data_IF_363857826550
#
_entry.id   IF_363857826550
#
_cell.length_a   1.000
_cell.length_b   1.000
_cell.length_c   1.000
_cell.angle_alpha   90.00
_cell.angle_beta   90.00
_cell.angle_gamma   90.00
#
_symmetry.space_group_name_H-M   'P 1'
#
loop_
_entity.id
_entity.type
_entity.pdbx_description
1 polymer ?
#
# COMPACT_ATOMS: atom_id res chain seq x y z
N UNK A 1 -16.82 -4.96 -18.51
CA UNK A 1 -16.61 -3.94 -18.36
C UNK A 1 -15.77 -2.93 -19.67
N UNK A 2 -16.24 -1.57 -19.29
CA UNK A 2 -15.38 -0.84 -20.13
C UNK A 2 -13.76 0.04 -19.42
N UNK A 3 -13.08 0.18 -20.52
CA UNK A 3 -11.72 0.73 -20.06
C UNK A 3 -12.30 2.04 -19.28
N UNK A 4 -13.44 2.62 -18.87
CA UNK A 4 -13.90 3.60 -18.47
C UNK A 4 -14.63 3.26 -17.07
N UNK A 5 -15.20 2.15 -16.86
CA UNK A 5 -16.01 1.50 -15.95
C UNK A 5 -14.61 2.50 -14.02
N UNK A 6 -16.02 2.82 -13.21
CA UNK A 6 -15.02 3.04 -12.08
C UNK A 6 -15.84 1.66 -10.69
N UNK A 7 -15.15 0.51 -10.76
CA UNK A 7 -16.12 -0.66 -9.87
C UNK A 7 -16.09 0.04 -8.26
N UNK A 8 -16.43 -0.57 -7.51
CA UNK A 8 -16.81 -0.29 -6.31
C UNK A 8 -16.20 -1.74 -5.90
N UNK A 9 -16.09 -1.70 -4.56
CA UNK A 9 -15.44 -2.73 -3.84
C UNK A 9 -16.31 -3.22 -2.98
N UNK A 10 -17.08 -4.07 -2.25
CA UNK A 10 -17.40 -4.63 -0.78
C UNK A 10 -16.34 -4.39 0.32
N UNK A 11 -16.99 -3.97 1.53
CA UNK A 11 -15.98 -3.65 2.61
C UNK A 11 -16.01 -4.74 3.09
N UNK A 12 -15.19 -5.69 3.87
CA UNK A 12 -14.64 -7.38 4.18
C UNK A 12 -15.14 -7.19 5.62
N UNK A 13 -15.31 -5.79 6.71
CA UNK A 13 -15.65 -5.86 7.93
C UNK A 13 -17.26 -5.82 7.61
N UNK A 14 -17.76 -4.76 7.03
CA UNK A 14 -19.37 -4.40 7.16
C UNK A 14 -19.93 -4.71 6.15
N UNK A 15 -19.67 -5.42 4.96
CA UNK A 15 -19.85 -5.33 4.16
C UNK A 15 -21.06 -4.30 3.04
N UNK A 16 -20.26 -2.75 3.33
CA UNK A 16 -20.72 -1.60 2.92
C UNK A 16 -20.44 -1.80 1.60
N UNK A 17 -20.99 -0.58 0.69
CA UNK A 17 -19.85 -0.36 -0.51
C UNK A 17 -18.64 0.60 -0.09
N UNK A 18 -17.82 0.61 -1.28
CA UNK A 18 -16.42 1.12 -0.82
C UNK A 18 -16.28 1.73 -1.81
N UNK A 19 -16.01 3.55 -2.13
CA UNK A 19 -15.76 4.09 -2.77
C UNK A 19 -14.18 4.17 -2.74
N UNK A 20 -13.36 5.00 -4.20
CA UNK A 20 -12.45 4.96 -4.43
C UNK A 20 -12.13 6.25 -5.10
N UNK A 21 -10.82 7.12 -5.45
CA UNK A 21 -10.73 7.95 -6.58
C UNK A 21 -10.29 7.45 -7.55
N UNK A 22 -10.79 7.66 -8.80
CA UNK A 22 -10.46 6.97 -9.88
C UNK A 22 -9.63 8.23 -11.14
N UNK A 23 -8.62 8.27 -11.76
CA UNK A 23 -7.99 9.00 -12.33
C UNK A 23 -8.05 8.61 -13.97
N UNK A 24 -8.07 8.84 -15.45
CA UNK A 24 -7.99 8.23 -16.27
C UNK A 24 -6.63 8.73 -16.34
N UNK A 25 -5.81 7.58 -17.27
CA UNK A 25 -4.62 7.68 -17.68
C UNK A 25 -4.34 8.05 -19.41
N UNK A 26 -5.25 8.47 -19.62
CA UNK A 26 -5.36 8.59 -21.54
C UNK A 26 -5.09 6.88 -21.97
N UNK A 27 -5.64 5.88 -21.27
CA UNK A 27 -5.77 4.43 -21.82
C UNK A 27 -7.16 4.04 -21.35
N UNK A 28 -7.36 4.32 -19.99
CA UNK A 28 -8.77 4.08 -18.71
C UNK A 28 -8.48 4.28 -17.83
N UNK A 29 -9.41 4.41 -16.89
CA UNK A 29 -9.38 4.80 -15.45
C UNK A 29 -9.06 3.84 -14.61
N UNK A 30 -7.72 4.21 -13.44
CA UNK A 30 -6.85 3.76 -12.61
C UNK A 30 -7.08 3.97 -11.04
N UNK A 31 -7.23 3.36 -10.54
CA UNK A 31 -7.12 3.92 -9.03
C UNK A 31 -5.96 4.83 -8.49
N UNK A 32 -6.38 5.56 -7.97
CA UNK A 32 -5.40 6.74 -7.81
C UNK A 32 -5.71 6.68 -5.90
N UNK A 33 -6.78 6.54 -5.20
CA UNK A 33 -6.59 6.35 -3.81
C UNK A 33 -6.80 4.87 -3.09
N UNK A 34 -6.59 4.45 -2.40
CA UNK A 34 -6.90 3.28 -1.47
C UNK A 34 -8.62 3.19 -1.77
N UNK A 35 -9.61 2.33 -1.50
CA UNK A 35 -10.76 1.58 -1.45
C UNK A 35 -10.68 2.41 0.41
N UNK A 36 -12.39 3.27 0.63
CA UNK A 36 -12.35 3.61 1.65
C UNK A 36 -13.59 3.29 2.16
N UNK A 37 -13.98 2.66 3.35
CA UNK A 37 -15.39 2.59 3.82
C UNK A 37 -15.84 3.40 4.80
N UNK A 38 -16.78 4.09 4.15
CA UNK A 38 -17.79 5.45 5.01
C UNK A 38 -18.33 5.11 6.41
N UNK A 39 -18.70 3.83 6.20
CA UNK A 39 -19.47 3.09 7.47
C UNK A 39 -18.77 3.36 8.61
N UNK A 40 -17.49 1.93 8.61
CA UNK A 40 -16.67 1.33 9.17
C UNK A 40 -15.37 2.09 9.49
N UNK A 41 -15.09 3.13 8.42
CA UNK A 41 -13.94 3.74 8.03
C UNK A 41 -12.64 2.69 7.66
N UNK A 42 -12.95 1.36 7.36
CA UNK A 42 -12.14 1.06 6.74
C UNK A 42 -11.38 0.98 5.60
N UNK A 43 -9.96 1.33 5.16
CA UNK A 43 -9.36 1.86 4.37
C UNK A 43 -8.18 0.66 3.45
N UNK A 44 -8.34 0.04 2.17
CA UNK A 44 -7.43 -0.75 1.73
C UNK A 44 -5.96 -0.13 2.50
N UNK A 45 -5.44 -1.29 2.43
CA UNK A 45 -3.60 -1.41 2.81
C UNK A 45 -2.90 -1.04 1.38
N UNK A 46 -2.39 0.30 1.19
CA UNK A 46 -1.60 0.58 0.25
C UNK A 46 -0.67 -0.24 0.36
N UNK A 47 0.46 -0.52 -1.14
CA UNK A 47 1.14 -1.19 -0.86
C UNK A 47 2.39 -0.74 -0.50
N UNK A 48 3.35 -1.44 0.49
CA UNK A 48 4.52 -1.28 1.36
C UNK A 48 5.62 -1.89 0.61
N UNK A 49 5.61 -0.97 -0.15
CA UNK A 49 7.23 -1.13 -1.28
C UNK A 49 8.20 -1.21 -0.65
N UNK A 50 8.77 -1.93 0.21
CA UNK A 50 10.36 -2.02 -0.05
C UNK A 50 11.34 -3.34 -0.33
N UNK A 51 10.56 -4.55 -0.53
CA UNK A 51 11.19 -5.90 -0.76
C UNK A 51 10.38 -6.09 -2.02
N UNK A 52 11.28 -6.26 -2.97
CA UNK A 52 10.61 -6.78 -4.40
C UNK A 52 11.33 -8.44 -4.34
N UNK A 53 10.09 -9.60 -4.63
CA UNK A 53 10.34 -10.63 -4.35
C UNK A 53 10.19 -11.45 -5.97
N UNK A 54 10.93 -12.83 -6.72
CA UNK A 54 10.97 -13.55 -7.52
C UNK A 54 10.38 -14.88 -7.08
N UNK A 55 10.14 -15.65 -7.82
CA UNK A 55 9.85 -16.88 -7.71
C UNK A 55 10.99 -17.63 -8.70
N UNK A 56 11.71 -18.50 -7.63
CA UNK A 56 12.87 -19.37 -8.61
C UNK A 56 11.97 -20.30 -9.44
N UNK A 57 12.25 -21.20 -10.17
CA UNK A 57 12.22 -22.21 -11.26
C UNK A 57 11.80 -23.42 -10.38
N UNK A 58 12.19 -23.22 -9.18
CA UNK A 58 11.12 -24.73 -8.27
C UNK A 58 10.00 -23.70 -7.58
N UNK A 59 10.05 -22.83 -7.69
CA UNK A 59 8.93 -21.92 -6.64
C UNK A 59 8.80 -21.48 -5.48
N UNK A 60 10.35 -21.29 -5.39
CA UNK A 60 10.59 -20.52 -4.07
C UNK A 60 10.76 -18.91 -4.17
N UNK A 61 10.48 -18.27 -2.84
CA UNK A 61 10.07 -17.30 -2.98
C UNK A 61 11.76 -16.41 -2.80
N UNK A 62 12.42 -15.27 -3.03
CA UNK A 62 13.70 -15.06 -2.98
C UNK A 62 13.49 -13.24 -2.92
N UNK A 63 13.75 -12.56 -1.40
CA UNK A 63 13.33 -11.53 -1.29
C UNK A 63 14.57 -10.72 -1.47
N UNK A 64 14.81 -9.66 -2.28
CA UNK A 64 16.34 -8.74 -2.43
C UNK A 64 15.93 -7.68 -1.61
N UNK A 65 16.82 -7.81 -0.48
CA UNK A 65 16.78 -6.32 0.12
C UNK A 65 17.82 -5.71 -0.42
N UNK A 66 16.70 -4.15 -0.14
CA UNK A 66 18.13 -3.05 -0.35
C UNK A 66 17.46 -2.33 -2.22
N UNK A 67 17.47 -1.20 -2.44
CA UNK A 67 17.13 -0.62 -3.96
C UNK A 67 18.22 -0.80 -4.45
N UNK A 68 18.40 -1.27 -5.76
CA UNK A 68 19.12 -0.58 -6.90
C UNK A 68 20.68 -1.37 -6.85
N UNK A 69 20.96 -2.81 -6.82
CA UNK A 69 21.96 -3.37 -7.59
C UNK A 69 20.66 -4.87 -8.72
N UNK A 70 20.43 -4.10 -9.58
CA UNK A 70 20.10 -4.65 -10.69
C UNK A 70 21.40 -5.90 -11.09
N UNK A 71 21.21 -6.92 -10.95
CA UNK A 71 22.32 -8.15 -11.45
C UNK A 71 22.01 -8.31 -12.54
N UNK A 72 22.32 -8.57 -13.55
CA UNK A 72 21.66 -8.89 -14.97
C UNK A 72 22.28 -10.32 -15.36
N UNK A 73 22.75 -10.92 -14.04
CA UNK A 73 22.74 -12.48 -14.14
C UNK A 73 21.53 -13.19 -14.01
N UNK A 74 20.82 -12.53 -12.86
CA UNK A 74 19.79 -13.24 -12.40
C UNK A 74 18.16 -12.89 -13.37
N UNK A 75 18.19 -12.17 -14.71
CA UNK A 75 17.56 -11.67 -15.58
C UNK A 75 17.26 -12.93 -16.55
N UNK A 76 18.45 -13.93 -16.65
CA UNK A 76 18.25 -15.44 -17.73
C UNK A 76 18.00 -16.51 -16.64
N UNK A 77 17.39 -16.35 -15.90
CA UNK A 77 17.04 -17.75 -14.78
C UNK A 77 16.00 -17.35 -14.20
N UNK A 78 14.93 -16.50 -13.67
CA UNK A 78 13.78 -15.50 -13.34
C UNK A 78 12.59 -15.41 -14.52
N UNK A 79 11.43 -16.36 -13.73
CA UNK A 79 10.27 -15.78 -14.46
C UNK A 79 9.61 -14.63 -13.53
N UNK A 80 9.60 -13.57 -15.04
CA UNK A 80 9.09 -12.18 -13.86
C UNK A 80 7.70 -12.12 -13.80
N UNK A 81 7.48 -11.84 -12.52
CA UNK A 81 5.89 -11.96 -12.13
C UNK A 81 6.54 -10.61 -10.75
N UNK A 82 6.59 -9.91 -11.02
CA UNK A 82 6.35 -8.66 -9.74
C UNK A 82 5.52 -8.42 -9.21
N UNK A 83 5.20 -8.88 -8.44
CA UNK A 83 3.99 -8.60 -7.15
C UNK A 83 4.45 -7.74 -5.42
N UNK A 84 3.66 -6.96 -5.41
CA UNK A 84 4.03 -6.28 -4.19
C UNK A 84 4.32 -7.22 -2.73
N UNK A 85 5.38 -7.14 -2.34
CA UNK A 85 4.80 -7.67 -0.48
C UNK A 85 5.02 -6.63 0.19
N UNK A 86 4.36 -6.90 1.55
CA UNK A 86 4.79 -6.16 2.80
C UNK A 86 6.10 -6.61 3.52
N UNK A 87 6.64 -5.85 3.69
CA UNK A 87 7.42 -5.83 5.29
C UNK A 87 7.56 -6.74 6.01
N UNK A 88 8.63 -7.25 6.43
CA UNK A 88 8.81 -8.21 7.63
C UNK A 88 8.40 -7.36 8.96
N UNK A 89 7.61 -8.25 9.62
CA UNK A 89 7.25 -7.55 10.81
C UNK A 89 6.04 -5.93 10.77
N UNK A 90 5.04 -6.06 9.75
CA UNK A 90 4.14 -5.38 9.61
C UNK A 90 3.52 -4.69 10.95
N UNK A 91 2.69 -3.70 11.31
CA UNK A 91 2.05 -3.45 12.96
C UNK A 91 0.83 -3.52 12.67
N UNK A 92 0.58 -4.63 11.81
CA UNK A 92 -0.60 -5.18 11.44
C UNK A 92 -1.36 -6.67 12.02
N UNK A 93 -2.91 -6.22 12.28
CA UNK A 93 -3.86 -7.68 13.10
C UNK A 93 -3.71 -8.69 11.94
N UNK A 94 -3.71 -10.00 11.89
CA UNK A 94 -3.86 -10.86 12.02
C UNK A 94 -5.54 -11.01 10.35
N UNK A 95 -6.02 -9.96 10.73
CA UNK A 95 -7.31 -10.03 10.25
C UNK A 95 -7.07 -8.74 9.22
N UNK A 96 -6.08 -7.58 9.48
CA UNK A 96 -6.12 -6.65 8.64
C UNK A 96 -5.04 -7.45 7.82
N UNK A 97 -3.98 -8.75 8.06
CA UNK A 97 -3.55 -9.00 6.40
C UNK A 97 -3.93 -9.82 6.14
N UNK A 98 -5.22 -10.67 6.36
CA UNK A 98 -6.17 -11.83 6.14
C UNK A 98 -6.83 -10.82 4.63
N UNK A 99 -7.66 -9.31 5.36
CA UNK A 99 -8.75 -8.75 4.45
C UNK A 99 -7.58 -7.43 3.40
N UNK A 100 -6.46 -7.63 3.78
CA UNK A 100 -5.47 -6.31 2.95
C UNK A 100 -6.20 -5.19 3.28
N UNK A 101 -7.15 -4.80 4.82
CA UNK A 101 -7.68 -3.49 4.73
C UNK A 101 -7.28 -3.05 6.28
N UNK A 102 -7.36 -1.52 6.78
CA UNK A 102 -6.75 -1.61 7.96
C UNK A 102 -8.41 -0.94 8.69
N UNK A 103 -8.48 -0.87 9.70
CA UNK A 103 -9.82 -0.78 10.31
C UNK A 103 -9.46 0.50 11.24
N UNK A 104 -10.04 2.06 10.87
CA UNK A 104 -10.24 2.79 11.88
C UNK A 104 -9.45 3.17 12.80
N UNK A 105 -7.86 2.84 12.43
CA UNK A 105 -6.73 3.23 12.61
C UNK A 105 -5.72 4.26 11.92
N UNK A 106 -5.59 4.94 12.19
CA UNK A 106 -3.87 5.82 11.68
C UNK A 106 -3.16 5.20 11.27
N UNK A 107 -3.06 5.14 9.89
CA UNK A 107 -1.66 4.03 9.18
C UNK A 107 -0.44 4.13 9.93
N UNK A 108 0.30 3.22 10.48
CA UNK A 108 1.29 3.49 11.33
C UNK A 108 2.40 4.27 10.59
N UNK A 109 2.38 4.21 9.54
CA UNK A 109 3.20 4.90 8.40
C UNK A 109 2.75 6.49 7.68
N UNK A 110 1.71 6.76 8.05
CA UNK A 110 0.90 8.15 7.65
C UNK A 110 1.89 9.15 9.12
N UNK A 111 1.93 10.26 8.20
CA UNK A 111 2.65 11.13 8.72
C UNK A 111 1.52 11.94 9.94
N UNK A 112 1.98 12.02 11.05
CA UNK A 112 1.50 12.79 11.88
C UNK A 112 2.64 13.63 12.97
N UNK A 113 1.62 14.82 13.48
CA UNK A 113 1.99 15.68 14.47
C UNK A 113 1.55 15.81 15.69
N UNK A 114 2.14 15.36 16.96
CA UNK A 114 1.24 14.89 18.34
C UNK A 114 -0.13 14.47 18.08
N UNK A 115 0.49 13.34 17.26
CA UNK A 115 -0.62 11.83 16.89
C UNK A 115 -1.96 13.00 16.17
N UNK A 116 -2.40 13.88 15.31
CA UNK A 116 -2.82 13.90 14.45
C UNK A 116 -2.24 13.64 12.97
N UNK A 117 -3.29 13.36 12.07
CA UNK A 117 -2.75 13.44 10.41
C UNK A 117 -2.69 14.77 10.31
N UNK A 118 -1.50 14.81 9.24
CA UNK A 118 -1.12 16.26 8.51
C UNK A 118 -1.21 15.52 7.08
N UNK A 119 -1.88 16.69 6.46
CA UNK A 119 -1.93 16.88 4.78
C UNK A 119 -0.48 16.88 4.34
N UNK A 120 0.03 16.63 3.02
CA UNK A 120 0.94 17.06 2.28
C UNK A 120 1.85 18.18 2.72
N UNK A 121 1.10 19.52 2.67
CA UNK A 121 1.65 20.62 2.61
C UNK A 121 2.53 20.79 4.14
N UNK A 122 1.35 20.29 4.78
CA UNK A 122 1.90 20.76 6.59
C UNK A 122 2.93 19.44 7.09
N UNK A 123 3.15 18.27 6.41
CA UNK A 123 3.64 17.46 6.61
C UNK A 123 5.44 17.78 6.14
N UNK A 124 5.18 18.41 5.21
CA UNK A 124 6.69 19.01 4.27
C UNK A 124 7.08 20.04 5.34
N UNK A 125 6.12 20.86 5.84
CA UNK A 125 6.51 22.04 7.11
C UNK A 125 7.12 22.04 8.32
N UNK A 126 6.42 20.39 8.74
CA UNK A 126 6.91 20.14 10.22
C UNK A 126 7.83 18.93 9.71
N UNK A 127 8.10 18.44 8.90
CA UNK A 127 9.30 17.69 8.27
C UNK A 127 10.61 19.01 8.23
N UNK A 128 10.70 19.80 7.33
CA UNK A 128 11.32 21.00 7.56
C UNK A 128 11.66 21.66 9.00
N UNK A 129 10.72 21.78 10.14
CA UNK A 129 11.18 22.41 11.05
C UNK A 129 11.29 20.93 12.39
N UNK A 130 11.61 19.74 11.80
CA UNK A 130 11.81 18.75 12.50
C UNK A 130 10.86 18.22 13.87
N UNK A 131 9.08 18.73 13.39
CA UNK A 131 8.25 18.25 14.30
C UNK A 131 7.12 17.17 14.71
N UNK A 132 7.74 16.71 13.25
CA UNK A 132 6.96 15.19 13.09
C UNK A 132 7.56 14.13 13.84
N UNK A 133 6.57 13.33 14.50
CA UNK A 133 6.11 12.48 15.46
C UNK A 133 7.30 11.39 14.87
N UNK A 134 8.18 11.26 15.74
CA UNK A 134 9.23 9.76 15.77
C UNK A 134 8.24 8.68 15.47
N UNK A 135 8.42 7.65 14.83
CA UNK A 135 7.58 6.11 15.02
C UNK A 135 8.87 5.65 14.65
N UNK A 136 8.43 4.73 16.43
CA UNK A 136 9.20 2.94 16.27
C UNK A 136 8.75 2.02 15.23
N UNK A 137 8.68 1.99 13.83
CA UNK A 137 8.97 0.67 13.40
C UNK A 137 9.76 -0.29 13.25
#
# INVERSE_FOLDING_TARGET
MSAYDTPTETCPYCGDEMDTDWVDNGIGMVQCGPYHCQKCHASEIGPQLLDWYYKNREGHTIYLPGKRRYNSLLKKKVKWGTTPVLKSGPPFSEDELKTGYYKGKIPPYANTVAGKLVDHQKDKQMYDIGLLDEKKI
#
